data_IF_569926516679
#
_entry.id   IF_569926516679
#
_cell.length_a   1.000
_cell.length_b   1.000
_cell.length_c   1.000
_cell.angle_alpha   90.00
_cell.angle_beta   90.00
_cell.angle_gamma   90.00
#
_symmetry.space_group_name_H-M   'P 1'
#
loop_
_entity.id
_entity.type
_entity.pdbx_description
1 polymer ?
#
# COMPACT_ATOMS: atom_id res chain seq x y z
N UNK A 1 -5.69 37.60 -2.46
CA UNK A 1 -4.09 36.27 -2.90
C UNK A 1 -4.59 34.91 -3.56
N UNK A 2 -4.36 34.92 -4.38
CA UNK A 2 -5.59 34.23 -5.38
C UNK A 2 -5.38 32.44 -5.45
N UNK A 3 -6.45 32.14 -4.92
CA UNK A 3 -7.04 30.58 -4.76
C UNK A 3 -6.00 30.08 -6.02
N UNK A 4 -5.02 29.17 -5.97
CA UNK A 4 -4.62 27.82 -6.62
C UNK A 4 -5.78 26.69 -6.35
N UNK A 5 -6.66 26.96 -7.13
CA UNK A 5 -7.55 26.03 -7.33
C UNK A 5 -6.78 25.31 -7.82
N UNK A 6 -6.17 23.55 -7.27
CA UNK A 6 -5.71 22.49 -7.28
C UNK A 6 -6.90 22.03 -8.82
N UNK A 7 -5.84 21.89 -9.56
CA UNK A 7 -6.48 21.20 -11.10
C UNK A 7 -6.60 19.91 -10.44
N UNK A 8 -7.83 19.16 -10.54
CA UNK A 8 -8.42 17.61 -10.26
C UNK A 8 -7.16 16.99 -10.54
N UNK A 9 -6.76 15.61 -10.16
CA UNK A 9 -5.93 14.45 -10.38
C UNK A 9 -6.10 14.11 -12.13
N UNK A 10 -7.38 14.35 -12.91
CA UNK A 10 -7.84 14.08 -14.22
C UNK A 10 -7.26 15.55 -15.12
N UNK A 11 -7.03 16.48 -14.51
CA UNK A 11 -6.18 17.35 -15.18
C UNK A 11 -4.42 17.50 -15.27
N UNK A 12 -4.31 17.04 -14.22
CA UNK A 12 -3.16 16.74 -13.77
C UNK A 12 -1.97 15.22 -14.31
N UNK A 13 -2.78 14.40 -14.59
CA UNK A 13 -2.50 13.16 -15.15
C UNK A 13 -3.29 12.37 -16.63
N UNK A 14 -2.87 12.39 -17.39
CA UNK A 14 -3.00 12.12 -19.11
C UNK A 14 -2.69 10.35 -18.93
N UNK A 15 -3.80 10.16 -19.79
CA UNK A 15 -4.04 8.78 -19.97
C UNK A 15 -3.18 8.20 -21.24
N UNK A 16 -2.18 7.73 -21.14
CA UNK A 16 -1.26 7.59 -22.27
C UNK A 16 -0.95 5.59 -22.57
N UNK A 17 -0.73 5.16 -23.89
CA UNK A 17 -0.38 3.99 -24.11
C UNK A 17 -0.08 2.53 -23.31
N UNK A 18 -1.10 2.42 -23.42
CA UNK A 18 -0.71 0.66 -22.18
C UNK A 18 0.81 0.40 -22.47
N UNK A 19 1.47 0.26 -23.81
CA UNK A 19 2.63 0.22 -24.10
C UNK A 19 3.87 0.81 -23.42
N UNK A 20 3.73 1.68 -22.64
CA UNK A 20 4.65 2.43 -21.86
C UNK A 20 4.67 1.86 -20.20
N UNK A 21 4.23 0.65 -19.96
CA UNK A 21 4.32 0.26 -19.00
C UNK A 21 4.98 -1.30 -19.42
N UNK A 22 5.59 -1.25 -20.73
CA UNK A 22 6.21 -3.04 -21.32
C UNK A 22 7.48 -3.23 -21.03
N UNK A 23 7.84 -2.32 -20.72
CA UNK A 23 9.61 -2.64 -19.75
C UNK A 23 9.41 -2.96 -18.76
N UNK A 24 8.46 -2.59 -17.71
CA UNK A 24 8.14 -3.52 -16.23
C UNK A 24 7.79 -5.10 -17.05
N UNK A 25 6.81 -4.85 -17.75
CA UNK A 25 6.81 -6.27 -17.98
C UNK A 25 7.78 -7.39 -18.91
N UNK A 26 8.23 -6.87 -19.21
CA UNK A 26 9.70 -7.50 -19.83
C UNK A 26 10.31 -7.77 -18.43
N UNK A 27 10.54 -7.20 -17.50
CA UNK A 27 11.84 -7.53 -15.92
C UNK A 27 10.27 -8.39 -15.07
N UNK A 28 8.86 -8.67 -15.31
CA UNK A 28 8.18 -9.29 -14.28
C UNK A 28 7.30 -9.60 -15.22
N UNK A 29 7.39 -10.50 -15.81
CA UNK A 29 6.15 -10.89 -17.00
C UNK A 29 4.84 -11.33 -16.52
N UNK A 30 4.62 -12.75 -14.90
CA UNK A 30 4.40 -13.24 -14.43
C UNK A 30 4.03 -12.35 -13.29
N UNK A 31 3.46 -11.03 -13.13
CA UNK A 31 2.72 -10.42 -12.09
C UNK A 31 1.94 -9.12 -12.22
N UNK A 32 1.80 -8.97 -13.91
CA UNK A 32 1.14 -8.31 -14.33
C UNK A 32 -0.27 -7.85 -13.58
N UNK A 33 -1.31 -8.94 -13.00
CA UNK A 33 -2.35 -8.32 -12.40
C UNK A 33 -2.38 -7.71 -11.12
N UNK A 34 -1.52 -7.57 -10.41
CA UNK A 34 -1.02 -7.09 -8.96
C UNK A 34 -0.27 -5.77 -9.38
N UNK A 35 0.54 -6.04 -10.17
CA UNK A 35 1.60 -4.84 -9.99
C UNK A 35 3.32 -5.25 -10.93
N UNK A 36 4.40 -4.67 -11.26
CA UNK A 36 5.47 -5.07 -11.34
C UNK A 36 6.37 -5.29 -10.94
N UNK A 37 6.91 -6.20 -9.65
CA UNK A 37 8.13 -6.10 -9.02
C UNK A 37 9.26 -5.39 -9.92
N UNK A 38 9.71 -4.67 -9.48
CA UNK A 38 11.00 -4.47 -9.70
C UNK A 38 12.27 -5.82 -9.57
N UNK A 39 13.39 -5.33 -10.05
CA UNK A 39 14.62 -6.73 -9.73
C UNK A 39 14.54 -6.52 -8.39
N UNK A 40 15.35 -7.70 -7.46
CA UNK A 40 15.81 -7.63 -6.05
C UNK A 40 17.15 -7.12 -6.35
N UNK A 41 17.27 -5.80 -6.17
CA UNK A 41 18.88 -5.35 -6.22
C UNK A 41 18.87 -4.61 -5.10
N UNK A 42 20.28 -4.90 -4.28
CA UNK A 42 20.95 -3.89 -3.11
C UNK A 42 20.14 -2.07 -3.02
N UNK A 43 20.04 -1.85 -4.00
CA UNK A 43 18.99 -0.55 -3.97
C UNK A 43 17.72 -0.44 -4.19
N UNK A 44 17.14 -1.16 -3.43
CA UNK A 44 15.97 -1.48 -2.84
C UNK A 44 15.31 -1.50 -1.53
N UNK A 45 14.18 -0.64 -1.22
CA UNK A 45 13.71 -0.93 -0.06
C UNK A 45 12.30 -1.45 0.33
N UNK A 46 11.64 -1.93 1.35
CA UNK A 46 10.50 -1.94 1.78
C UNK A 46 9.60 -0.85 2.15
N UNK A 47 9.16 -0.06 1.99
CA UNK A 47 8.31 1.09 3.10
C UNK A 47 7.06 0.14 3.94
N UNK A 48 6.84 -0.36 4.91
CA UNK A 48 5.88 -1.30 5.43
C UNK A 48 4.40 -0.03 5.80
N UNK A 49 3.40 -0.62 5.32
CA UNK A 49 2.05 -0.37 5.25
C UNK A 49 1.73 0.22 6.77
N UNK A 50 1.26 1.19 6.84
CA UNK A 50 1.36 1.84 8.46
C UNK A 50 -0.04 1.00 9.22
N UNK A 51 0.17 0.48 10.40
CA UNK A 51 -0.68 0.21 11.60
C UNK A 51 -0.89 1.05 12.75
N UNK A 52 -2.57 0.82 13.46
CA UNK A 52 -2.21 1.81 14.35
C UNK A 52 -2.79 0.89 15.85
N UNK A 53 -2.47 1.13 16.87
CA UNK A 53 -3.02 0.82 18.06
C UNK A 53 -4.18 1.94 18.52
N UNK A 54 -5.56 1.04 19.72
CA UNK A 54 -5.55 2.11 19.86
C UNK A 54 -4.77 2.46 21.76
N UNK A 55 -4.85 4.02 22.04
CA UNK A 55 -4.00 4.07 22.75
C UNK A 55 -4.05 3.81 24.40
N UNK A 56 -4.96 3.14 24.66
CA UNK A 56 -5.46 2.13 26.16
C UNK A 56 -4.66 1.20 26.51
N UNK A 57 -4.17 0.19 24.75
CA UNK A 57 -3.61 -0.69 24.92
C UNK A 57 -4.06 -1.72 24.06
N UNK A 58 -3.52 -3.02 24.28
CA UNK A 58 -4.34 -4.27 23.69
C UNK A 58 -5.05 -4.69 24.32
N UNK A 59 -6.51 -5.53 23.41
CA UNK A 59 -7.62 -6.01 23.88
C UNK A 59 -7.29 -7.40 23.25
N UNK A 60 -7.93 -8.75 24.36
CA UNK A 60 -7.98 -10.27 23.84
C UNK A 60 -8.81 -10.03 22.60
N UNK A 61 -10.09 -9.66 22.38
CA UNK A 61 -11.34 -9.69 21.29
C UNK A 61 -10.70 -8.89 20.36
N UNK A 62 -10.87 -10.21 19.17
CA UNK A 62 -9.92 -9.70 17.77
C UNK A 62 -11.16 -9.30 17.29
N UNK A 63 -11.13 -8.70 15.52
CA UNK A 63 -12.43 -8.53 14.90
C UNK A 63 -13.10 -9.11 14.48
N UNK A 64 -12.75 -10.59 14.40
CA UNK A 64 -13.67 -11.43 14.14
C UNK A 64 -14.54 -12.00 14.97
N UNK A 65 -14.10 -11.79 16.46
CA UNK A 65 -15.08 -11.99 17.36
C UNK A 65 -16.05 -10.54 17.92
N UNK A 66 -15.55 -9.37 17.11
CA UNK A 66 -16.47 -8.33 17.25
C UNK A 66 -17.44 -8.73 16.08
N UNK A 67 -17.21 -9.19 14.91
CA UNK A 67 -18.21 -9.15 13.72
C UNK A 67 -19.08 -10.37 14.02
N UNK A 68 -18.71 -11.52 14.80
CA UNK A 68 -19.42 -12.80 15.30
C UNK A 68 -20.13 -12.06 15.99
N UNK A 69 -20.15 -11.15 17.32
CA UNK A 69 -21.13 -11.04 18.15
C UNK A 69 -21.91 -9.89 17.40
N UNK A 70 -21.79 -8.72 16.61
CA UNK A 70 -22.63 -8.13 15.18
C UNK A 70 -23.63 -8.73 14.85
N UNK A 71 -22.83 -9.77 14.13
CA UNK A 71 -23.93 -10.80 13.64
C UNK A 71 -24.88 -11.62 14.31
N UNK A 72 -24.52 -11.88 15.50
CA UNK A 72 -25.20 -12.82 16.04
C UNK A 72 -25.90 -11.72 16.82
N UNK A 73 -26.15 -10.52 17.52
CA UNK A 73 -26.71 -9.55 17.69
C UNK A 73 -27.89 -9.39 16.55
N UNK A 74 -27.83 -9.61 14.86
CA UNK A 74 -28.48 -9.24 14.19
C UNK A 74 -28.42 -7.71 13.82
N UNK A 75 -27.24 -7.03 13.88
CA UNK A 75 -26.71 -5.84 13.41
C UNK A 75 -26.34 -5.96 12.40
N UNK A 76 -25.16 -6.74 11.04
CA UNK A 76 -25.20 -6.06 10.28
C UNK A 76 -25.87 -5.52 9.37
N UNK A 77 -25.41 -4.98 8.79
CA UNK A 77 -25.95 -3.75 7.34
C UNK A 77 -25.44 -4.99 6.16
N UNK A 78 -26.55 -5.39 5.39
CA UNK A 78 -26.70 -5.56 4.35
C UNK A 78 -25.76 -5.82 3.61
N UNK A 79 -24.93 -6.55 2.57
CA UNK A 79 -23.40 -6.09 2.07
C UNK A 79 -24.13 -5.20 0.61
N UNK A 80 -23.46 -4.32 0.79
CA UNK A 80 -23.33 -3.04 -0.20
C UNK A 80 -22.81 -3.64 -1.54
N UNK A 81 -21.44 -3.91 -1.31
CA UNK A 81 -20.70 -4.64 -2.15
C UNK A 81 -20.06 -5.92 -2.50
N UNK A 82 -20.72 -5.76 -3.72
CA UNK A 82 -20.39 -7.32 -4.50
C UNK A 82 -21.22 -8.99 -4.18
N UNK A 83 -21.39 -9.31 -5.63
CA UNK A 83 -22.25 -10.37 -5.88
C UNK A 83 -22.23 -11.45 -4.95
N UNK A 84 -23.38 -11.88 -4.85
CA UNK A 84 -24.10 -13.42 -4.36
C UNK A 84 -23.25 -14.13 -3.93
N UNK A 85 -22.29 -14.48 -5.55
CA UNK A 85 -21.06 -15.77 -5.21
C UNK A 85 -19.96 -15.72 -4.28
N UNK A 86 -19.25 -14.04 -3.87
CA UNK A 86 -18.66 -14.06 -3.25
C UNK A 86 -18.85 -13.91 -1.31
N UNK A 87 -20.15 -13.84 -1.19
CA UNK A 87 -20.88 -13.82 0.03
C UNK A 87 -20.87 -15.46 0.62
N UNK A 88 -21.18 -16.10 0.02
CA UNK A 88 -20.63 -17.40 -0.26
C UNK A 88 -19.97 -18.34 -0.13
N UNK A 89 -18.55 -17.49 -0.51
CA UNK A 89 -17.20 -18.08 -0.35
C UNK A 89 -16.68 -17.74 0.90
N UNK A 90 -17.24 -16.50 1.38
CA UNK A 90 -16.49 -16.09 2.61
C UNK A 90 -17.03 -16.44 4.41
N UNK A 91 -18.80 -17.18 4.02
CA UNK A 91 -18.98 -18.07 4.50
C UNK A 91 -18.61 -18.62 5.71
N UNK A 92 -18.20 -18.29 6.79
CA UNK A 92 -16.96 -18.95 7.69
C UNK A 92 -15.84 -18.93 7.75
N UNK A 93 -15.15 -17.57 6.82
CA UNK A 93 -13.89 -17.00 6.92
C UNK A 93 -13.68 -16.32 8.17
N UNK A 94 -12.61 -16.04 8.57
CA UNK A 94 -11.83 -15.52 9.84
C UNK A 94 -11.75 -13.98 9.36
N UNK A 95 -12.49 -13.45 10.03
CA UNK A 95 -12.27 -11.93 9.61
C UNK A 95 -11.01 -11.33 10.22
N UNK A 96 -10.09 -10.66 9.25
CA UNK A 96 -8.73 -10.37 9.45
C UNK A 96 -8.98 -9.37 10.36
N UNK A 97 -9.33 -8.64 9.74
CA UNK A 97 -9.17 -6.59 10.18
C UNK A 97 -8.59 -5.58 9.51
N UNK A 98 -8.10 -6.92 8.49
CA UNK A 98 -7.37 -5.92 7.54
C UNK A 98 -7.89 -5.57 6.31
N UNK A 99 -7.97 -4.50 6.16
CA UNK A 99 -8.66 -3.61 5.02
C UNK A 99 -8.10 -3.46 3.46
N UNK A 100 -8.41 -3.31 2.59
CA UNK A 100 -8.06 -3.54 1.43
C UNK A 100 -8.02 -2.11 0.79
N UNK A 101 -6.39 -1.98 -0.45
CA UNK A 101 -6.49 -0.35 -0.67
C UNK A 101 -6.31 0.98 0.29
N UNK A 102 -7.22 1.66 -0.16
CA UNK A 102 -7.29 3.32 0.82
C UNK A 102 -7.39 3.41 1.77
N UNK A 103 -6.29 3.75 3.02
CA UNK A 103 -6.53 3.88 4.44
C UNK A 103 -6.04 5.15 4.84
N UNK A 104 -5.77 5.32 6.15
CA UNK A 104 -5.19 6.47 6.85
C UNK A 104 -5.94 6.72 8.07
N UNK A 105 -5.33 7.75 8.72
CA UNK A 105 -5.46 7.58 10.42
C UNK A 105 -6.78 7.41 10.87
N UNK A 106 -6.83 6.61 11.83
CA UNK A 106 -8.31 6.45 12.22
C UNK A 106 -9.08 7.53 13.27
N UNK A 107 -7.80 8.51 13.64
CA UNK A 107 -8.01 9.75 14.38
C UNK A 107 -8.09 9.40 15.75
N UNK A 108 -8.88 10.05 16.66
CA UNK A 108 -9.06 10.13 17.75
C UNK A 108 -8.65 8.53 18.31
N UNK A 109 -8.39 8.67 19.86
CA UNK A 109 -7.85 7.57 20.34
C UNK A 109 -6.81 6.09 19.86
N UNK A 110 -6.26 6.52 18.67
CA UNK A 110 -5.72 5.86 17.75
C UNK A 110 -4.04 6.45 17.90
N UNK A 111 -2.58 5.56 18.01
CA UNK A 111 -1.58 5.99 17.11
C UNK A 111 -1.16 5.28 16.13
N UNK A 112 -0.21 5.96 15.41
CA UNK A 112 0.72 5.16 14.58
C UNK A 112 1.28 3.92 15.90
N UNK A 113 1.20 2.79 15.17
CA UNK A 113 2.35 1.55 15.56
C UNK A 113 3.24 1.39 14.73
N UNK A 114 4.40 1.01 14.91
CA UNK A 114 5.27 0.51 13.78
C UNK A 114 5.32 -1.02 14.03
N UNK A 115 5.66 -1.40 12.93
CA UNK A 115 5.88 -3.03 12.56
C UNK A 115 6.99 -3.38 13.65
N UNK A 116 8.26 -2.73 14.00
CA UNK A 116 9.42 -2.86 14.53
C UNK A 116 8.98 -2.87 16.35
N UNK A 117 8.11 -1.69 16.53
CA UNK A 117 7.60 -1.75 17.96
C UNK A 117 6.54 -3.37 18.03
N UNK A 118 5.74 -3.57 17.31
CA UNK A 118 4.97 -4.59 17.68
C UNK A 118 6.16 -6.00 17.87
N UNK A 119 7.04 -6.35 16.61
CA UNK A 119 7.46 -7.20 16.88
C UNK A 119 8.25 -7.59 17.90
N UNK A 120 8.89 -6.86 18.18
CA UNK A 120 9.77 -6.38 19.07
C UNK A 120 8.90 -7.23 20.81
N UNK A 121 7.63 -6.95 20.90
CA UNK A 121 6.75 -6.97 21.92
C UNK A 121 6.46 -8.33 22.08
N UNK A 122 6.87 -9.48 20.69
CA UNK A 122 6.42 -10.57 20.67
C UNK A 122 7.84 -11.44 20.37
N UNK A 123 8.59 -10.81 20.22
CA UNK A 123 10.19 -11.74 20.21
C UNK A 123 10.37 -11.62 18.60
N UNK A 124 9.44 -11.65 17.92
CA UNK A 124 9.79 -11.70 16.39
C UNK A 124 10.29 -10.49 15.75
N UNK A 125 10.63 -10.66 14.20
CA UNK A 125 11.30 -10.10 13.59
C UNK A 125 10.10 -9.27 12.44
N UNK A 126 9.86 -8.10 12.09
CA UNK A 126 8.94 -7.58 11.40
C UNK A 126 8.22 -8.20 10.25
N UNK A 127 9.28 -8.80 9.58
CA UNK A 127 9.46 -9.24 8.15
C UNK A 127 10.12 -10.61 8.33
N UNK A 128 9.65 -11.97 8.29
CA UNK A 128 10.19 -12.93 8.65
C UNK A 128 11.20 -13.01 7.58
N UNK A 129 12.81 -14.32 7.94
CA UNK A 129 13.37 -14.66 6.58
C UNK A 129 12.79 -15.34 5.53
N UNK A 130 13.14 -14.55 4.48
CA UNK A 130 12.24 -15.21 3.25
C UNK A 130 10.80 -14.95 2.20
N UNK A 131 10.40 -13.85 3.90
CA UNK A 131 9.51 -13.55 3.16
C UNK A 131 9.22 -12.23 2.76
N UNK A 132 8.01 -11.53 2.27
CA UNK A 132 7.72 -10.18 1.62
C UNK A 132 6.83 -9.43 2.61
N UNK A 133 6.23 -9.02 2.90
CA UNK A 133 5.47 -7.64 3.75
C UNK A 133 4.02 -7.89 3.79
N UNK A 134 3.58 -8.84 4.81
CA UNK A 134 2.58 -9.59 4.05
C UNK A 134 1.42 -10.18 5.07
N UNK A 135 0.72 -11.16 4.88
CA UNK A 135 -0.21 -11.78 5.80
C UNK A 135 0.86 -12.90 6.70
N UNK A 136 1.77 -12.90 6.23
CA UNK A 136 2.72 -14.12 7.17
C UNK A 136 3.72 -13.62 8.03
N UNK A 137 3.39 -12.38 7.91
CA UNK A 137 4.33 -11.29 8.69
C UNK A 137 3.72 -11.18 10.33
N UNK A 138 4.16 -11.30 11.23
CA UNK A 138 3.56 -10.77 12.97
C UNK A 138 2.41 -11.68 13.20
N UNK A 139 2.84 -12.80 13.03
CA UNK A 139 1.89 -14.07 13.00
C UNK A 139 1.80 -14.37 14.80
N UNK A 140 2.23 -13.84 15.60
CA UNK A 140 2.16 -13.81 16.95
C UNK A 140 0.77 -12.60 17.27
N UNK A 141 1.21 -11.94 16.82
CA UNK A 141 -0.01 -10.88 16.78
C UNK A 141 -1.71 -10.88 16.41
N UNK A 142 -1.63 -11.79 15.27
CA UNK A 142 -2.81 -12.30 14.94
C UNK A 142 -2.75 -14.09 15.02
N UNK A 143 -2.67 -15.20 16.41
CA UNK A 143 -2.38 -16.44 15.71
C UNK A 143 -3.53 -17.24 15.34
N UNK A 144 -4.61 -16.71 15.36
CA UNK A 144 -6.15 -16.76 14.43
C UNK A 144 -6.12 -16.86 13.45
N UNK A 145 -5.73 -16.06 12.76
CA UNK A 145 -5.69 -15.21 11.65
C UNK A 145 -6.32 -13.58 11.42
N UNK A 146 -6.76 -13.03 13.29
CA UNK A 146 -7.68 -12.32 13.39
C UNK A 146 -6.98 -11.20 14.28
N UNK A 147 -6.39 -9.92 13.91
CA UNK A 147 -6.03 -9.11 14.34
C UNK A 147 -6.92 -8.89 15.94
N UNK A 148 -6.38 -8.12 17.32
CA UNK A 148 -6.84 -7.69 18.20
C UNK A 148 -7.71 -6.56 17.62
N UNK A 149 -8.81 -6.20 17.91
CA UNK A 149 -9.70 -5.06 17.80
C UNK A 149 -9.28 -3.80 18.33
N UNK A 150 -8.32 -4.28 18.47
CA UNK A 150 -7.26 -2.53 18.85
C UNK A 150 -6.19 -2.51 18.18
N UNK A 151 -5.84 -3.36 17.81
CA UNK A 151 -4.87 -3.00 16.47
C UNK A 151 -6.06 -2.52 14.71
N UNK A 152 -5.94 -1.73 14.35
CA UNK A 152 -5.90 -1.52 12.67
C UNK A 152 -4.84 -1.92 12.26
N UNK A 153 -5.18 -3.34 11.60
CA UNK A 153 -3.47 -3.82 10.55
C UNK A 153 -2.94 -2.73 9.47
N UNK A 154 -2.03 -3.20 8.88
CA UNK A 154 -2.06 -2.53 7.62
C UNK A 154 -3.03 -2.93 6.81
N UNK A 155 -2.99 -1.75 5.91
CA UNK A 155 -3.86 -2.28 4.39
C UNK A 155 -3.18 -3.18 3.35
N UNK A 156 -4.27 -3.95 2.94
CA UNK A 156 -3.26 -4.21 1.38
C UNK A 156 -3.19 -3.56 0.57
N UNK A 157 -2.35 -3.77 -0.60
CA UNK A 157 -2.37 -2.81 -2.06
C UNK A 157 -2.45 -1.46 -1.71
N UNK A 158 -2.26 -1.02 -0.78
CA UNK A 158 -1.59 0.73 -0.72
C UNK A 158 -1.29 1.52 0.55
N UNK A 159 0.00 2.01 0.68
CA UNK A 159 0.47 3.05 1.70
C UNK A 159 -1.06 3.65 1.83
N UNK A 160 -1.05 4.25 3.31
CA UNK A 160 -2.37 5.10 3.80
C UNK A 160 -2.07 6.41 3.13
N UNK A 161 -2.99 7.07 3.17
CA UNK A 161 -2.65 8.97 2.60
C UNK A 161 -1.53 9.47 3.12
N UNK A 162 -1.18 9.32 4.70
CA UNK A 162 -0.63 9.90 4.93
C UNK A 162 1.08 9.37 4.50
N UNK A 163 0.91 8.35 4.73
CA UNK A 163 2.57 7.57 4.49
C UNK A 163 2.88 8.18 2.71
N UNK A 164 1.90 7.77 1.75
CA UNK A 164 2.10 7.90 0.28
C UNK A 164 2.80 9.39 0.24
N UNK A 165 1.65 10.37 -0.01
CA UNK A 165 2.27 12.10 0.71
C UNK A 165 3.90 12.35 1.00
N UNK A 166 4.08 11.46 2.15
CA UNK A 166 5.11 11.47 2.28
C UNK A 166 6.54 10.71 1.82
N UNK A 167 5.93 9.74 1.07
CA UNK A 167 6.39 8.79 0.04
C UNK A 167 7.07 10.07 -0.91
N UNK A 168 6.05 10.61 -1.49
CA UNK A 168 5.95 11.49 -3.03
C UNK A 168 7.34 12.61 -2.56
N UNK A 169 6.74 13.30 -1.58
CA UNK A 169 7.84 14.25 -1.07
C UNK A 169 9.41 13.66 -0.96
N UNK A 170 9.72 12.09 -0.17
CA UNK A 170 10.83 11.92 -0.43
C UNK A 170 11.72 11.77 -2.04
N UNK A 171 10.71 11.28 -2.92
CA UNK A 171 11.09 11.06 -4.08
C UNK A 171 11.23 12.24 -4.87
N UNK A 172 10.26 12.97 -4.68
CA UNK A 172 10.61 14.89 -4.68
C UNK A 172 12.02 15.49 -4.73
N UNK A 173 12.66 15.21 -3.48
CA UNK A 173 13.67 15.71 -2.84
C UNK A 173 14.57 14.62 -3.71
N UNK A 174 14.52 13.45 -4.02
CA UNK A 174 15.67 12.51 -4.97
C UNK A 174 15.72 12.51 -6.49
N UNK A 175 14.44 13.24 -6.87
CA UNK A 175 14.25 13.40 -8.37
C UNK A 175 14.93 14.61 -9.13
N UNK A 176 15.60 14.33 -10.08
CA UNK A 176 16.33 15.25 -10.69
C UNK A 176 15.89 16.92 -11.02
N UNK A 177 14.30 16.67 -11.16
CA UNK A 177 13.51 17.82 -11.72
C UNK A 177 12.81 17.98 -10.22
N UNK A 178 13.10 16.91 -8.93
CA UNK A 178 12.14 17.89 -8.28
C UNK A 178 10.83 17.25 -8.47
N UNK A 179 9.67 18.02 -7.76
CA UNK A 179 8.43 18.14 -8.37
C UNK A 179 8.09 18.44 -9.36
N UNK A 180 8.99 18.61 -10.52
CA UNK A 180 8.58 18.82 -12.01
C UNK A 180 9.14 16.99 -12.81
N UNK A 181 9.65 16.27 -12.05
CA UNK A 181 10.06 15.43 -12.28
C UNK A 181 8.73 14.33 -13.30
N UNK A 182 9.32 14.39 -14.62
CA UNK A 182 8.03 13.38 -15.29
C UNK A 182 7.59 11.72 -14.50
N UNK A 183 6.68 11.83 -14.41
CA UNK A 183 6.35 10.03 -14.22
C UNK A 183 4.91 9.61 -14.93
N UNK A 184 5.38 8.36 -15.01
CA UNK A 184 4.14 7.75 -15.36
C UNK A 184 3.62 6.99 -13.97
N UNK A 185 2.42 6.50 -14.01
CA UNK A 185 1.67 5.55 -12.86
C UNK A 185 0.70 4.72 -13.74
N UNK A 186 0.77 3.52 -13.63
CA UNK A 186 -0.05 2.14 -13.55
C UNK A 186 -0.34 1.91 -12.70
N UNK A 187 -1.89 0.95 -13.02
CA UNK A 187 -2.83 0.66 -12.27
C UNK A 187 -2.81 -0.51 -12.82
N UNK A 188 -2.92 -1.91 -11.86
CA UNK A 188 -3.08 -3.27 -12.56
C UNK A 188 -4.31 -3.22 -12.44
N UNK A 189 -5.02 -4.42 -13.83
CA UNK A 189 -6.01 -4.69 -13.51
C UNK A 189 -6.94 -5.34 -12.18
N UNK A 190 -6.35 -5.67 -10.92
CA UNK A 190 -7.50 -5.74 -10.14
C UNK A 190 -7.74 -4.56 -9.35
N UNK A 191 -7.15 -3.32 -9.76
CA UNK A 191 -7.59 -2.30 -9.23
C UNK A 191 -8.47 -1.50 -9.73
N UNK A 192 -8.35 -1.82 -11.19
CA UNK A 192 -9.30 -0.75 -12.21
C UNK A 192 -10.56 -1.50 -13.10
N UNK A 193 -10.44 -3.11 -12.56
CA UNK A 193 -11.15 -4.15 -13.08
C UNK A 193 -11.64 -4.04 -14.35
N UNK A 194 -10.65 -3.54 -15.21
CA UNK A 194 -10.32 -3.78 -16.77
C UNK A 194 -9.21 -4.47 -16.98
N UNK A 195 -9.61 -5.98 -17.60
CA UNK A 195 -8.71 -6.73 -18.11
C UNK A 195 -7.64 -6.65 -19.52
N UNK A 196 -8.68 -6.18 -19.95
CA UNK A 196 -8.02 -5.94 -21.56
C UNK A 196 -7.50 -5.06 -21.76
N UNK A 197 -7.27 -3.54 -21.10
CA UNK A 197 -6.91 -2.51 -21.78
C UNK A 197 -5.42 -2.33 -20.33
N UNK A 198 -4.35 -2.22 -20.08
CA UNK A 198 -3.37 -1.40 -19.71
C UNK A 198 -3.93 0.01 -19.06
N UNK A 199 -4.01 0.22 -17.92
CA UNK A 199 -4.22 1.77 -17.12
C UNK A 199 -2.89 2.51 -16.97
N UNK A 200 -2.53 3.38 -18.07
CA UNK A 200 -1.16 4.56 -17.77
C UNK A 200 -1.43 5.15 -18.09
N UNK A 201 -1.64 6.31 -17.01
CA UNK A 201 -1.22 7.85 -16.67
C UNK A 201 0.10 8.20 -16.74
N UNK A 202 0.22 9.57 -17.45
CA UNK A 202 1.50 10.28 -17.53
C UNK A 202 0.85 11.83 -16.31
N UNK A 203 1.83 12.14 -15.70
CA UNK A 203 1.79 13.44 -15.25
C UNK A 203 3.26 13.74 -14.30
N UNK A 204 3.55 14.66 -13.37
CA UNK A 204 4.51 15.12 -12.47
C UNK A 204 4.72 14.56 -11.18
N UNK A 205 5.49 14.40 -10.66
CA UNK A 205 6.05 13.88 -9.33
C UNK A 205 4.97 14.64 -7.94
N UNK A 206 4.58 16.02 -8.46
CA UNK A 206 4.72 17.23 -7.46
C UNK A 206 3.14 17.07 -7.32
N UNK A 207 2.33 16.69 -8.76
CA UNK A 207 0.73 15.79 -8.71
C UNK A 207 0.77 14.73 -8.13
N UNK A 208 1.50 13.75 -7.75
CA UNK A 208 1.33 12.19 -7.73
C UNK A 208 0.86 12.41 -6.22
N UNK A 209 0.29 13.30 -5.23
CA UNK A 209 0.19 13.17 -4.12
C UNK A 209 -1.42 12.66 -4.29
N UNK A 210 -2.10 13.19 -5.12
CA UNK A 210 -3.49 13.64 -6.06
C UNK A 210 -3.94 12.13 -6.64
N UNK A 211 -2.80 11.19 -7.18
CA UNK A 211 -3.38 9.81 -7.31
C UNK A 211 -4.03 8.66 -6.57
N UNK A 212 -3.52 8.92 -5.03
CA UNK A 212 -4.51 8.73 -4.21
C UNK A 212 -5.89 8.52 -3.80
N UNK A 213 -6.28 9.41 -4.49
CA UNK A 213 -7.34 9.91 -4.33
C UNK A 213 -8.17 10.09 -5.51
N UNK A 214 -7.69 9.32 -6.77
CA UNK A 214 -8.44 9.52 -8.12
C UNK A 214 -9.16 8.69 -8.04
N UNK A 215 -10.87 9.21 -8.43
CA UNK A 215 -11.87 8.96 -8.34
C UNK A 215 -12.68 7.48 -8.98
N UNK A 216 -11.86 7.09 -9.89
CA UNK A 216 -11.99 6.17 -10.69
C UNK A 216 -11.34 5.17 -10.17
N UNK A 217 -10.36 5.25 -9.46
CA UNK A 217 -9.69 4.15 -9.09
C UNK A 217 -9.88 3.97 -7.86
N UNK A 218 -9.68 2.42 -7.10
CA UNK A 218 -9.79 2.30 -5.53
C UNK A 218 -8.61 2.19 -5.09
N UNK A 219 -7.67 2.59 -5.20
CA UNK A 219 -6.23 1.98 -4.91
C UNK A 219 -5.42 3.39 -5.02
N UNK A 220 -4.41 3.27 -4.73
CA UNK A 220 -3.00 3.85 -5.19
C UNK A 220 -2.33 2.86 -6.60
N UNK A 221 -1.53 3.72 -7.10
CA UNK A 221 -0.97 3.05 -8.31
C UNK A 221 -0.01 1.55 -7.69
N UNK A 222 -0.16 1.06 -8.94
CA UNK A 222 0.09 -0.53 -8.48
C UNK A 222 1.91 -0.48 -9.12
N UNK A 223 2.19 0.37 -10.04
CA UNK A 223 3.70 1.09 -10.08
C UNK A 223 3.60 2.68 -10.41
N UNK A 224 4.67 3.68 -9.79
CA UNK A 224 4.91 4.96 -10.18
C UNK A 224 6.76 4.91 -10.29
N UNK A 225 6.50 5.72 -11.63
CA UNK A 225 8.12 5.60 -11.83
C UNK A 225 8.41 6.74 -12.52
N UNK A 226 9.63 7.36 -12.14
CA UNK A 226 10.60 8.21 -13.07
C UNK A 226 10.46 7.92 -14.81
N UNK A 227 10.11 8.62 -15.74
CA UNK A 227 9.93 8.67 -16.88
C UNK A 227 11.69 8.15 -17.64
N UNK A 228 12.82 9.14 -16.67
CA UNK A 228 14.19 8.30 -17.02
C UNK A 228 14.62 6.90 -16.34
N UNK A 229 13.66 6.25 -15.84
CA UNK A 229 13.62 5.05 -15.01
C UNK A 229 14.40 4.66 -13.69
N UNK A 230 14.66 6.39 -13.14
CA UNK A 230 15.79 6.29 -12.19
C UNK A 230 15.43 5.63 -11.37
N UNK A 231 14.16 5.78 -10.61
CA UNK A 231 13.72 4.89 -9.67
C UNK A 231 12.23 4.74 -10.19
N UNK A 232 11.77 3.52 -9.12
CA UNK A 232 10.58 2.71 -9.40
C UNK A 232 9.64 2.39 -7.70
N UNK A 233 8.24 2.68 -7.55
CA UNK A 233 7.73 2.48 -6.81
C UNK A 233 7.15 0.81 -7.09
N UNK A 234 6.98 0.39 -6.63
CA UNK A 234 5.70 -1.15 -6.50
C UNK A 234 5.01 -1.31 -5.74
N UNK A 235 3.61 -1.09 -5.55
CA UNK A 235 2.63 -1.67 -4.54
C UNK A 235 1.74 -3.24 -4.76
N UNK A 236 2.16 -4.05 -4.48
CA UNK A 236 0.95 -4.88 -4.83
C UNK A 236 -0.10 -5.50 -4.25
N UNK A 237 -0.87 -5.68 -4.68
CA UNK A 237 -2.56 -5.91 -4.61
C UNK A 237 -2.51 -6.53 -2.67
N UNK A 238 -1.67 -8.02 -2.80
CA UNK A 238 -1.49 -8.61 -1.59
C UNK A 238 -0.79 -8.45 -0.61
N UNK A 239 0.11 -6.99 -0.78
CA UNK A 239 1.11 -7.49 0.13
C UNK A 239 0.76 -5.76 1.23
N UNK A 240 1.24 -6.00 2.32
CA UNK A 240 1.52 -5.06 3.13
C UNK A 240 2.49 -4.01 3.24
N UNK A 241 3.23 -4.07 2.03
CA UNK A 241 4.39 -2.86 1.99
C UNK A 241 4.52 -2.63 0.57
N UNK A 242 5.09 -1.39 0.20
CA UNK A 242 5.67 -0.77 -0.94
C UNK A 242 6.69 -0.71 -1.21
N UNK A 243 6.99 -1.26 -2.17
CA UNK A 243 8.92 -1.50 -2.79
C UNK A 243 8.79 -0.11 -3.69
N UNK A 244 10.41 -0.24 -3.26
CA UNK A 244 11.21 1.64 -3.74
C UNK A 244 12.42 0.73 -4.21
N UNK A 245 12.58 1.37 -4.98
CA UNK A 245 13.83 0.60 -6.24
C UNK A 245 14.25 1.53 -6.70
N UNK A 246 15.56 2.30 -6.71
CA UNK A 246 16.20 3.74 -7.23
C UNK A 246 18.06 4.16 -6.26
N UNK A 247 18.21 4.98 -6.51
CA UNK A 247 19.78 5.16 -6.35
C UNK A 247 19.78 5.85 -4.48
N UNK A 248 21.49 4.66 -4.21
CA UNK A 248 21.64 5.02 -3.06
C UNK A 248 20.69 5.93 -1.93
N UNK A 249 21.21 7.23 -2.06
CA UNK A 249 20.47 8.10 -1.91
C UNK A 249 19.17 8.60 -1.48
N UNK A 250 18.25 7.69 -2.50
CA UNK A 250 17.04 7.70 -2.03
C UNK A 250 16.38 6.55 -1.24
N UNK A 251 17.21 5.57 -1.19
CA UNK A 251 16.95 4.32 -0.50
C UNK A 251 17.17 4.55 0.83
N UNK A 252 18.16 4.98 1.46
CA UNK A 252 18.77 5.96 2.56
C UNK A 252 17.91 6.84 3.06
N UNK A 253 17.54 7.47 2.56
CA UNK A 253 16.26 9.09 3.37
C UNK A 253 14.90 8.20 3.26
N UNK A 254 14.65 7.01 2.37
CA UNK A 254 13.62 6.27 2.76
C UNK A 254 13.64 5.43 4.10
N UNK A 255 15.17 4.88 4.27
CA UNK A 255 15.39 4.37 5.98
C UNK A 255 15.67 4.98 6.91
N UNK A 256 16.17 6.23 6.72
CA UNK A 256 16.17 7.28 7.46
C UNK A 256 14.47 7.99 8.17
N UNK A 257 13.89 8.22 7.27
CA UNK A 257 12.54 8.92 7.12
C UNK A 257 11.84 8.67 8.36
N UNK A 258 11.56 9.65 9.56
CA UNK A 258 11.00 9.26 10.41
C UNK A 258 9.07 8.98 10.14
N UNK A 259 9.00 9.69 9.31
CA UNK A 259 7.36 9.45 9.27
C UNK A 259 6.85 8.28 8.52
N UNK A 260 7.99 7.57 7.73
CA UNK A 260 7.84 5.89 6.77
C UNK A 260 8.36 5.02 7.97
N UNK A 261 7.98 4.19 7.75
CA UNK A 261 8.81 2.82 8.37
C UNK A 261 9.00 1.80 7.19
N UNK A 262 10.85 2.10 7.27
CA UNK A 262 11.29 1.25 5.52
C UNK A 262 12.17 0.70 6.24
N UNK A 263 12.28 -1.19 5.71
CA UNK A 263 13.54 -1.56 6.12
C UNK A 263 13.86 -2.45 4.51
N UNK A 264 15.14 -3.22 4.52
CA UNK A 264 15.94 -3.59 3.72
C UNK A 264 15.42 -5.55 4.04
N UNK A 265 15.07 -6.16 2.96
CA UNK A 265 14.66 -7.00 3.14
C UNK A 265 15.96 -8.40 2.74
N UNK A 266 16.43 -9.56 3.46
CA UNK A 266 17.44 -10.31 2.80
C UNK A 266 17.28 -10.00 1.56
N UNK A 267 18.28 -10.33 0.49
CA UNK A 267 18.39 -10.21 -0.76
C UNK A 267 18.01 -12.12 -1.54
N UNK A 268 17.40 -12.39 -1.70
CA UNK A 268 17.52 -13.71 -2.91
C UNK A 268 17.78 -13.17 -4.13
N UNK A 269 18.50 -14.03 -4.21
CA UNK A 269 18.92 -13.86 -6.25
C UNK A 269 17.93 -14.86 -6.65
#
# INVERSE_FOLDING_TARGET
MADLENAGVEDAWTPVPGAAVGWLNDLDPDHCYSGFEPPRRPDGVWVLHSMYAWKEGLVTTTHDDVHQSVRAAGLTEPDVMGDADLGDLLEGAVVTGTGLGRSGDPGAGWRRLRWAELARGFGEEPVPDGELPGNRCLRQAHPTGSWSAAIRPPAEGCLDRESWRRLVDVLARHSPAGAETACLAYYCPLVTADWDDETVLAGRLGDAAGLYDHPEMSSCPSNLWAEDRSWVVYCDWDLWGTKVVGPVPLVEALLEDSGLEALRLPWTG
#
